data_IF_338360883598
#
_entry.id   IF_338360883598
#
_cell.length_a   1.000
_cell.length_b   1.000
_cell.length_c   1.000
_cell.angle_alpha   90.00
_cell.angle_beta   90.00
_cell.angle_gamma   90.00
#
_symmetry.space_group_name_H-M   'P 1'
#
loop_
_entity.id
_entity.type
_entity.pdbx_description
1 polymer ?
#
# COMPACT_ATOMS: atom_id res chain seq x y z
N UNK A 1 19.21 16.49 35.95
CA UNK A 1 19.51 16.59 34.28
C UNK A 1 17.91 16.10 33.88
N UNK A 2 17.24 14.85 34.70
CA UNK A 2 15.76 14.73 34.39
C UNK A 2 14.51 16.09 34.02
N UNK A 3 14.95 16.63 35.06
CA UNK A 3 14.14 17.88 34.99
C UNK A 3 14.12 19.30 33.35
N UNK A 4 15.04 19.28 33.57
CA UNK A 4 15.51 19.92 32.62
C UNK A 4 15.25 19.56 31.35
N UNK A 5 15.33 17.94 30.94
CA UNK A 5 14.98 17.58 29.74
C UNK A 5 13.10 17.82 29.38
N UNK A 6 12.44 17.91 30.97
CA UNK A 6 11.21 17.29 30.96
C UNK A 6 10.36 19.12 30.50
N UNK A 7 11.05 19.62 30.94
CA UNK A 7 10.71 21.03 30.86
C UNK A 7 11.02 21.74 29.23
N UNK A 8 11.70 21.39 28.75
CA UNK A 8 12.60 21.55 27.32
C UNK A 8 11.29 21.20 26.50
N UNK A 9 11.10 19.40 26.77
CA UNK A 9 10.36 18.72 25.81
C UNK A 9 9.21 19.39 26.20
N UNK A 10 8.11 19.38 27.40
CA UNK A 10 7.26 20.11 27.69
C UNK A 10 6.86 21.88 26.89
N UNK A 11 7.59 22.97 26.66
CA UNK A 11 7.76 23.73 26.28
C UNK A 11 7.44 23.85 24.54
N UNK A 12 8.65 22.70 24.05
CA UNK A 12 8.78 22.74 22.82
C UNK A 12 7.26 22.04 22.33
N UNK A 13 7.03 21.07 22.67
CA UNK A 13 5.73 20.51 21.97
C UNK A 13 4.41 21.41 22.35
N UNK A 14 4.61 22.43 23.33
CA UNK A 14 3.11 23.25 23.66
C UNK A 14 3.38 24.50 22.84
N UNK A 15 4.64 25.00 22.09
CA UNK A 15 4.72 25.57 20.91
C UNK A 15 4.39 25.20 19.47
N UNK A 16 4.42 23.61 19.90
CA UNK A 16 4.12 22.79 18.48
C UNK A 16 2.48 22.72 18.19
N UNK A 17 2.43 22.75 19.16
CA UNK A 17 0.79 22.53 19.62
C UNK A 17 0.05 23.56 19.26
N UNK A 18 0.58 24.86 19.96
CA UNK A 18 -0.27 26.04 19.37
C UNK A 18 -1.14 26.84 18.42
N UNK A 19 0.16 25.93 17.17
CA UNK A 19 -0.96 26.09 15.78
C UNK A 19 -2.02 24.32 15.27
N UNK A 20 -2.63 24.44 16.79
CA UNK A 20 -3.18 22.66 16.66
C UNK A 20 -4.47 22.32 15.25
N UNK A 21 -5.19 23.68 15.12
CA UNK A 21 -6.19 24.05 14.19
C UNK A 21 -5.09 23.60 12.52
N UNK A 22 -4.45 24.09 12.27
CA UNK A 22 -3.28 23.90 10.70
C UNK A 22 -2.52 22.39 10.90
N UNK A 23 -2.01 21.91 12.19
CA UNK A 23 -1.55 20.30 12.51
C UNK A 23 -2.20 19.98 12.00
N UNK A 24 -3.66 19.86 13.10
CA UNK A 24 -5.14 18.79 12.48
C UNK A 24 -5.34 18.59 11.19
N UNK A 25 -5.80 19.90 10.57
CA UNK A 25 -6.07 19.68 9.01
C UNK A 25 -4.90 19.70 7.92
N UNK A 26 -3.89 20.13 7.98
CA UNK A 26 -2.67 19.11 7.37
C UNK A 26 -2.52 17.67 7.03
N UNK A 27 -2.14 17.28 8.25
CA UNK A 27 -1.40 16.31 9.05
C UNK A 27 -2.63 14.76 8.81
N UNK A 28 -3.62 15.34 9.62
CA UNK A 28 -4.82 14.40 9.63
C UNK A 28 -5.92 14.42 8.78
N UNK A 29 -6.35 15.29 8.93
CA UNK A 29 -7.82 15.95 8.15
C UNK A 29 -7.60 15.69 6.67
N UNK A 30 -6.58 16.42 6.22
CA UNK A 30 -6.14 16.56 4.79
C UNK A 30 -5.92 14.98 3.90
N UNK A 31 -4.96 14.49 4.56
CA UNK A 31 -4.51 12.70 4.04
C UNK A 31 -5.65 11.96 4.13
N UNK A 32 -6.51 11.83 5.13
CA UNK A 32 -7.67 11.38 5.54
C UNK A 32 -8.44 11.38 4.51
N UNK A 33 -8.93 12.56 4.40
CA UNK A 33 -9.91 12.56 2.87
C UNK A 33 -9.34 12.43 2.04
N UNK A 34 -8.26 12.51 1.42
CA UNK A 34 -7.94 12.30 0.20
C UNK A 34 -7.75 10.71 0.34
N UNK A 35 -7.04 10.27 1.00
CA UNK A 35 -7.15 8.33 0.96
C UNK A 35 -8.76 8.11 0.93
N UNK A 36 -9.67 8.54 1.67
CA UNK A 36 -10.95 8.28 1.48
C UNK A 36 -11.77 8.59 0.38
N UNK A 37 -11.22 9.71 -0.17
CA UNK A 37 -11.54 9.97 -1.83
C UNK A 37 -11.31 8.84 -2.74
N UNK A 38 -10.00 8.92 -2.89
CA UNK A 38 -9.28 7.92 -3.71
C UNK A 38 -9.65 6.34 -3.62
N UNK A 39 -10.24 6.02 -2.61
CA UNK A 39 -10.97 4.78 -2.17
C UNK A 39 -11.57 4.81 -2.43
N UNK A 40 -12.97 5.44 -2.73
CA UNK A 40 -13.90 5.70 -2.86
C UNK A 40 -14.16 5.78 -4.74
N UNK A 41 -13.49 6.26 -5.44
CA UNK A 41 -13.35 6.67 -6.74
C UNK A 41 -12.77 5.82 -7.39
N UNK A 42 -11.38 5.25 -6.81
CA UNK A 42 -11.34 3.71 -7.35
C UNK A 42 -12.05 2.72 -7.61
N UNK A 43 -12.73 2.38 -6.17
CA UNK A 43 -13.66 1.22 -5.96
C UNK A 43 -14.87 1.95 -7.70
N UNK A 44 -15.58 3.05 -6.89
CA UNK A 44 -16.35 3.54 -8.38
C UNK A 44 -15.59 2.76 -9.64
N UNK A 45 -14.69 3.39 -9.78
CA UNK A 45 -13.92 2.90 -11.76
C UNK A 45 -13.40 1.90 -11.66
N UNK A 46 -13.42 0.22 -10.77
CA UNK A 46 -13.25 -0.53 -10.48
C UNK A 46 -14.39 -1.45 -10.84
N UNK A 47 -15.47 -1.08 -10.06
CA UNK A 47 -16.98 -1.51 -9.84
C UNK A 47 -17.79 -1.24 -11.21
N UNK A 48 -17.04 -0.08 -12.62
CA UNK A 48 -18.06 0.17 -13.71
C UNK A 48 -18.40 -1.39 -14.37
N UNK A 49 -19.56 -1.56 -14.22
CA UNK A 49 -19.68 -2.70 -15.12
C UNK A 49 -19.40 -2.74 -16.73
N UNK A 50 -19.02 -1.46 -17.16
CA UNK A 50 -19.43 -0.79 -18.49
C UNK A 50 -18.20 -1.08 -19.64
N UNK A 51 -17.12 -1.23 -18.79
CA UNK A 51 -15.88 -2.26 -19.15
C UNK A 51 -15.25 -3.47 -18.66
N UNK A 52 -16.03 -4.34 -19.54
CA UNK A 52 -14.89 -5.66 -19.24
C UNK A 52 -13.87 -6.05 -19.41
N UNK A 53 -12.84 -5.96 -18.64
CA UNK A 53 -11.68 -5.77 -18.47
C UNK A 53 -10.71 -7.38 -19.42
N UNK A 54 -10.32 -7.09 -20.30
CA UNK A 54 -9.24 -8.81 -20.71
C UNK A 54 -9.13 -9.44 -20.12
N UNK A 55 -10.04 -10.50 -19.87
CA UNK A 55 -9.07 -11.42 -19.20
C UNK A 55 -8.18 -12.30 -19.21
N UNK A 56 -7.20 -12.37 -18.38
CA UNK A 56 -5.91 -12.98 -19.30
C UNK A 56 -6.13 -14.99 -18.61
N UNK A 57 -6.53 -15.70 -19.59
CA UNK A 57 -7.10 -16.81 -19.62
C UNK A 57 -5.95 -17.82 -19.56
N UNK A 58 -5.38 -18.97 -19.06
CA UNK A 58 -4.39 -20.17 -18.93
C UNK A 58 -5.95 -21.37 -19.11
N UNK A 59 -5.03 -22.12 -20.48
CA UNK A 59 -6.41 -23.01 -20.18
C UNK A 59 -5.31 -24.38 -20.27
N UNK A 60 -6.07 -24.96 -19.23
CA UNK A 60 -5.13 -26.26 -19.36
C UNK A 60 -6.39 -27.51 -19.19
N UNK A 61 -5.65 -28.40 -20.76
CA UNK A 61 -6.47 -29.48 -20.78
C UNK A 61 -6.24 -31.01 -20.22
N UNK A 62 -6.31 -31.42 -19.23
CA UNK A 62 -6.20 -32.82 -18.91
C UNK A 62 -7.08 -34.06 -19.21
N UNK A 63 -8.25 -33.68 -19.93
CA UNK A 63 -9.42 -34.48 -20.79
C UNK A 63 -8.36 -34.52 -22.60
N UNK A 64 -7.88 -34.19 -22.92
CA UNK A 64 -7.54 -34.22 -24.58
C UNK A 64 -8.23 -34.76 -25.19
N UNK A 65 -9.25 -34.98 -25.21
CA UNK A 65 -10.58 -35.64 -26.18
C UNK A 65 -10.69 -34.32 -27.56
N UNK A 66 -11.31 -34.92 -28.30
CA UNK A 66 -11.97 -33.86 -29.51
C UNK A 66 -12.90 -32.77 -28.95
N UNK A 67 -13.96 -33.20 -27.91
CA UNK A 67 -14.84 -31.90 -27.55
C UNK A 67 -13.71 -31.19 -26.40
N UNK A 68 -13.11 -31.47 -25.86
CA UNK A 68 -12.08 -30.92 -24.82
C UNK A 68 -10.98 -29.75 -25.95
N UNK A 69 -10.73 -30.30 -26.71
CA UNK A 69 -10.00 -29.36 -28.22
C UNK A 69 -10.83 -28.54 -28.76
N UNK A 70 -11.99 -28.60 -29.01
CA UNK A 70 -12.82 -27.99 -29.64
C UNK A 70 -13.42 -26.69 -28.69
N UNK A 71 -13.86 -27.13 -27.61
CA UNK A 71 -13.87 -26.28 -26.72
C UNK A 71 -12.90 -24.93 -26.29
N UNK A 72 -11.34 -25.49 -26.14
CA UNK A 72 -10.42 -24.92 -26.71
C UNK A 72 -9.98 -23.65 -27.38
N UNK A 73 -10.25 -24.67 -28.79
CA UNK A 73 -10.46 -23.54 -29.99
C UNK A 73 -11.51 -22.21 -29.76
N UNK A 74 -12.50 -22.60 -29.48
CA UNK A 74 -14.07 -21.78 -29.40
C UNK A 74 -13.50 -20.31 -28.18
N UNK A 75 -12.85 -21.04 -26.92
CA UNK A 75 -12.12 -20.33 -26.04
C UNK A 75 -11.18 -19.13 -27.01
N UNK A 76 -10.41 -19.67 -27.49
CA UNK A 76 -9.43 -18.83 -28.57
C UNK A 76 -9.89 -18.14 -29.77
N UNK A 77 -11.37 -18.31 -30.24
CA UNK A 77 -12.09 -17.77 -31.00
C UNK A 77 -12.23 -16.56 -31.29
N UNK A 78 -12.24 -15.76 -32.26
CA UNK A 78 -12.15 -14.02 -32.14
C UNK A 78 -13.35 -13.30 -31.87
N UNK A 79 -13.85 -14.72 -31.26
CA UNK A 79 -15.82 -13.30 -30.96
C UNK A 79 -15.24 -13.32 -29.30
N UNK A 80 -14.53 -14.31 -28.76
CA UNK A 80 -14.35 -14.05 -27.18
C UNK A 80 -13.12 -13.16 -27.04
N UNK A 81 -12.42 -12.27 -28.18
CA UNK A 81 -10.94 -11.79 -28.19
C UNK A 81 -10.98 -10.58 -27.35
N UNK A 82 -12.09 -10.22 -27.10
CA UNK A 82 -12.72 -8.68 -26.49
C UNK A 82 -12.44 -9.00 -25.05
N UNK A 83 -13.21 -10.27 -24.74
CA UNK A 83 -13.25 -10.56 -23.33
C UNK A 83 -12.03 -11.62 -22.81
N UNK A 84 -11.54 -12.22 -23.61
CA UNK A 84 -10.48 -13.19 -22.98
C UNK A 84 -9.25 -12.97 -24.22
N UNK A 85 -8.16 -13.08 -23.06
CA UNK A 85 -6.72 -12.93 -23.35
C UNK A 85 -5.82 -14.36 -23.37
N UNK A 86 -6.10 -15.23 -24.06
CA UNK A 86 -5.06 -16.73 -23.36
C UNK A 86 -3.29 -16.73 -23.16
N UNK A 87 -2.91 -16.68 -22.39
CA UNK A 87 -1.45 -16.53 -21.78
C UNK A 87 -0.92 -17.81 -20.79
N UNK A 88 0.19 -17.72 -21.20
CA UNK A 88 0.75 -19.22 -20.42
C UNK A 88 1.61 -18.68 -19.13
N UNK A 89 1.68 -17.29 -18.75
CA UNK A 89 2.41 -16.97 -17.92
C UNK A 89 1.41 -15.99 -16.97
N UNK A 90 1.51 -15.52 -15.65
CA UNK A 90 0.49 -15.16 -14.78
C UNK A 90 -0.91 -14.76 -15.47
N UNK A 91 -1.52 -16.14 -15.14
CA UNK A 91 -2.77 -15.71 -15.64
C UNK A 91 -3.59 -15.19 -14.58
N UNK A 92 -5.12 -14.61 -15.42
CA UNK A 92 -6.21 -14.22 -13.54
C UNK A 92 -6.98 -15.44 -13.17
N UNK A 93 -7.10 -16.31 -14.52
CA UNK A 93 -7.92 -17.46 -14.31
C UNK A 93 -7.30 -18.47 -15.08
N UNK A 94 -7.20 -19.39 -14.61
CA UNK A 94 -6.62 -20.85 -15.24
C UNK A 94 -8.19 -21.74 -15.23
N UNK A 95 -8.67 -22.06 -16.28
CA UNK A 95 -9.82 -23.06 -17.00
C UNK A 95 -9.18 -24.54 -17.19
N UNK A 96 -9.47 -25.43 -16.26
CA UNK A 96 -9.26 -26.89 -16.06
C UNK A 96 -10.33 -27.15 -16.78
N UNK A 97 -10.25 -28.20 -17.99
CA UNK A 97 -10.85 -29.00 -18.50
C UNK A 97 -10.01 -30.80 -17.89
N UNK A 98 -11.27 -30.77 -16.90
CA UNK A 98 -10.60 -32.30 -16.12
C UNK A 98 -11.01 -33.43 -17.13
N UNK A 99 -10.20 -34.63 -16.82
CA UNK A 99 -9.90 -36.18 -17.21
C UNK A 99 -11.93 -36.16 -17.58
N UNK A 100 -11.72 -36.77 -18.40
CA UNK A 100 -13.65 -37.30 -18.47
C UNK A 100 -15.03 -36.44 -18.85
N UNK A 101 -14.07 -35.14 -19.21
CA UNK A 101 -14.83 -34.46 -20.06
C UNK A 101 -15.85 -34.80 -20.97
N UNK A 102 -15.51 -35.12 -22.12
CA UNK A 102 -16.21 -35.89 -22.95
C UNK A 102 -17.18 -37.15 -23.00
N UNK A 103 -16.80 -37.76 -22.25
CA UNK A 103 -17.55 -38.84 -21.83
C UNK A 103 -18.83 -38.65 -20.88
N UNK A 104 -18.05 -37.45 -19.68
CA UNK A 104 -19.62 -36.86 -18.92
C UNK A 104 -20.76 -36.36 -20.13
N UNK A 105 -20.22 -35.45 -20.97
CA UNK A 105 -20.93 -34.77 -21.80
C UNK A 105 -22.02 -35.46 -22.98
N UNK A 106 -21.37 -36.50 -23.35
CA UNK A 106 -21.75 -37.99 -24.15
C UNK A 106 -22.74 -38.59 -23.62
N UNK A 107 -22.44 -38.78 -21.79
CA UNK A 107 -23.55 -39.77 -21.46
C UNK A 107 -24.33 -38.50 -20.24
N UNK A 108 -24.94 -37.18 -20.92
CA UNK A 108 -25.60 -36.32 -19.83
C UNK A 108 -25.44 -36.17 -18.52
N UNK A 109 -23.95 -36.32 -18.52
CA UNK A 109 -23.69 -35.88 -17.15
C UNK A 109 -22.73 -34.64 -16.92
N UNK A 110 -22.91 -33.92 -15.79
CA UNK A 110 -22.45 -32.43 -15.64
C UNK A 110 -20.45 -32.63 -16.71
N UNK A 111 -20.34 -31.48 -16.91
CA UNK A 111 -19.04 -31.45 -17.63
C UNK A 111 -18.16 -31.13 -16.54
N UNK A 112 -17.38 -31.51 -16.39
CA UNK A 112 -16.35 -31.59 -15.56
C UNK A 112 -15.38 -30.38 -16.05
N UNK A 113 -15.54 -28.93 -15.57
CA UNK A 113 -14.66 -27.93 -15.84
C UNK A 113 -14.64 -26.75 -14.48
N UNK A 114 -13.33 -26.63 -14.25
CA UNK A 114 -13.13 -26.16 -13.10
C UNK A 114 -12.34 -24.82 -13.38
N UNK A 115 -13.08 -23.55 -13.16
CA UNK A 115 -12.33 -22.09 -13.15
C UNK A 115 -11.63 -21.82 -11.97
N UNK A 116 -10.20 -22.06 -11.93
CA UNK A 116 -9.78 -21.41 -10.74
C UNK A 116 -9.08 -19.90 -11.27
N UNK A 117 -9.73 -19.01 -9.97
CA UNK A 117 -9.85 -17.71 -10.15
C UNK A 117 -8.00 -17.22 -8.94
N UNK A 118 -7.37 -16.09 -9.57
CA UNK A 118 -6.09 -16.05 -8.96
C UNK A 118 -6.31 -14.67 -8.45
N UNK A 119 -7.46 -13.43 -8.79
CA UNK A 119 -7.57 -12.28 -8.68
C UNK A 119 -8.91 -11.99 -8.15
N UNK A 120 -9.15 -11.41 -7.66
CA UNK A 120 -10.68 -10.52 -7.21
C UNK A 120 -10.52 -9.42 -8.23
N UNK A 121 -10.23 -8.92 -8.23
CA UNK A 121 -10.04 -7.88 -9.27
C UNK A 121 -10.78 -8.18 -10.73
N UNK A 122 -10.89 -9.10 -11.22
CA UNK A 122 -11.73 -9.36 -12.68
C UNK A 122 -12.95 -10.12 -11.96
N UNK A 123 -13.36 -10.24 -11.01
CA UNK A 123 -15.09 -11.22 -10.92
C UNK A 123 -15.59 -11.19 -11.55
N UNK A 124 -16.34 -9.73 -12.10
CA UNK A 124 -17.13 -9.66 -13.16
C UNK A 124 -16.83 -10.42 -14.83
N UNK A 125 -15.94 -10.42 -15.01
CA UNK A 125 -15.47 -11.05 -16.33
C UNK A 125 -15.23 -12.39 -16.01
N UNK A 126 -14.90 -12.70 -14.58
CA UNK A 126 -14.54 -14.35 -14.52
C UNK A 126 -16.37 -15.08 -14.50
N UNK A 127 -17.11 -13.94 -14.08
CA UNK A 127 -18.48 -14.53 -13.84
C UNK A 127 -19.38 -14.79 -15.42
N UNK A 128 -19.17 -13.70 -16.40
CA UNK A 128 -18.91 -13.52 -17.72
C UNK A 128 -18.67 -14.69 -18.10
N UNK A 129 -17.58 -15.24 -18.58
CA UNK A 129 -16.82 -16.13 -18.60
C UNK A 129 -17.41 -17.40 -18.45
N UNK A 130 -18.10 -17.74 -17.13
CA UNK A 130 -18.73 -18.88 -16.71
C UNK A 130 -20.15 -18.79 -17.08
N UNK A 131 -20.60 -18.05 -17.61
CA UNK A 131 -22.03 -17.62 -17.82
C UNK A 131 -22.04 -18.23 -19.71
N UNK A 132 -20.62 -17.74 -20.17
CA UNK A 132 -20.65 -18.32 -21.88
C UNK A 132 -20.43 -19.55 -21.83
N UNK A 133 -19.92 -20.37 -20.66
CA UNK A 133 -18.96 -21.52 -20.75
C UNK A 133 -20.08 -22.23 -20.52
N UNK A 134 -21.35 -21.95 -19.33
CA UNK A 134 -22.65 -22.37 -19.29
C UNK A 134 -23.61 -22.99 -20.31
N UNK A 135 -23.64 -21.69 -21.29
CA UNK A 135 -24.96 -21.04 -22.53
C UNK A 135 -24.01 -22.05 -23.19
N UNK A 136 -22.91 -22.44 -23.64
CA UNK A 136 -21.93 -23.12 -24.46
C UNK A 136 -22.86 -24.99 -23.99
N UNK A 137 -22.83 -25.28 -23.08
CA UNK A 137 -22.91 -26.59 -22.43
C UNK A 137 -24.41 -26.43 -22.47
N UNK A 138 -24.78 -25.52 -22.46
CA UNK A 138 -26.72 -25.90 -22.60
C UNK A 138 -27.03 -25.89 -24.17
N UNK A 139 -26.46 -25.13 -24.95
CA UNK A 139 -26.53 -25.58 -26.44
C UNK A 139 -26.18 -26.93 -26.95
N UNK A 140 -24.32 -27.23 -26.25
CA UNK A 140 -24.22 -28.19 -26.69
C UNK A 140 -25.05 -29.82 -26.65
N UNK A 141 -26.03 -29.55 -24.87
CA UNK A 141 -26.85 -30.94 -24.64
C UNK A 141 -28.11 -30.95 -25.53
N UNK A 142 -28.27 -29.52 -25.81
CA UNK A 142 -29.61 -29.46 -26.54
C UNK A 142 -29.39 -30.13 -27.96
N UNK A 143 -28.53 -29.72 -28.39
CA UNK A 143 -27.64 -30.70 -29.90
C UNK A 143 -27.62 -32.18 -29.77
N UNK A 144 -27.42 -32.68 -28.70
CA UNK A 144 -27.18 -33.97 -28.15
C UNK A 144 -28.08 -34.65 -27.90
N UNK A 145 -29.49 -34.19 -27.55
CA UNK A 145 -31.06 -34.46 -26.75
C UNK A 145 -31.91 -34.24 -28.32
N UNK A 146 -31.25 -34.14 -29.60
CA UNK A 146 -32.36 -34.07 -30.74
C UNK A 146 -33.71 -33.17 -30.12
N UNK A 147 -33.33 -32.04 -29.48
CA UNK A 147 -34.15 -31.03 -29.16
C UNK A 147 -35.35 -31.88 -28.29
N UNK A 148 -35.27 -32.96 -27.69
CA UNK A 148 -36.06 -32.79 -26.57
C UNK A 148 -36.08 -32.67 -25.23
N UNK A 149 -37.31 -31.77 -24.89
CA UNK A 149 -38.08 -30.12 -23.76
C UNK A 149 -37.81 -31.22 -22.38
N UNK A 150 -37.90 -32.15 -22.18
CA UNK A 150 -37.85 -32.80 -21.13
C UNK A 150 -36.38 -33.15 -20.54
N UNK A 151 -35.58 -33.50 -21.00
CA UNK A 151 -34.35 -33.51 -20.93
C UNK A 151 -33.57 -32.34 -20.12
N UNK A 152 -34.02 -31.22 -21.11
CA UNK A 152 -33.26 -30.18 -20.96
C UNK A 152 -33.74 -29.32 -19.09
N UNK A 153 -34.62 -29.53 -18.82
CA UNK A 153 -34.52 -28.54 -17.24
C UNK A 153 -34.02 -29.55 -16.25
N UNK A 154 -33.69 -31.18 -17.02
CA UNK A 154 -32.99 -31.46 -15.64
C UNK A 154 -31.01 -30.70 -15.76
N UNK A 155 -31.23 -30.49 -17.19
CA UNK A 155 -29.60 -29.64 -17.39
C UNK A 155 -29.83 -28.16 -17.12
N UNK A 156 -30.97 -27.62 -16.99
CA UNK A 156 -31.07 -25.71 -16.94
C UNK A 156 -30.88 -26.45 -15.00
N UNK A 157 -30.65 -26.66 -14.50
CA UNK A 157 -30.91 -26.76 -12.94
C UNK A 157 -29.23 -27.25 -12.21
N UNK A 158 -28.81 -28.39 -13.23
CA UNK A 158 -27.48 -28.48 -12.99
C UNK A 158 -26.42 -27.32 -13.07
N UNK A 159 -25.71 -27.18 -11.98
CA UNK A 159 -23.97 -26.00 -12.38
C UNK A 159 -23.07 -27.02 -12.82
N UNK A 160 -22.95 -26.80 -14.16
CA UNK A 160 -22.16 -27.68 -15.15
C UNK A 160 -20.52 -27.22 -14.35
N UNK A 161 -20.25 -26.10 -13.86
CA UNK A 161 -19.05 -25.56 -14.04
C UNK A 161 -19.36 -24.71 -12.50
N UNK A 162 -18.28 -25.70 -11.89
CA UNK A 162 -17.96 -25.63 -9.99
C UNK A 162 -16.45 -24.15 -10.09
N UNK A 163 -17.63 -23.25 -9.40
CA UNK A 163 -16.10 -22.09 -9.08
C UNK A 163 -15.15 -22.24 -7.75
N UNK A 164 -14.69 -22.75 -7.98
CA UNK A 164 -13.28 -23.23 -7.18
C UNK A 164 -12.64 -21.76 -6.62
N UNK A 165 -12.69 -20.94 -5.20
CA UNK A 165 -12.10 -20.27 -5.15
C UNK A 165 -10.78 -20.43 -4.63
N UNK A 166 -9.77 -21.08 -5.05
CA UNK A 166 -8.17 -21.21 -4.94
C UNK A 166 -7.96 -20.07 -4.13
N UNK A 167 -7.22 -20.25 -2.99
CA UNK A 167 -6.71 -19.22 -2.29
C UNK A 167 -5.91 -18.06 -2.81
N UNK A 168 -6.77 -17.03 -3.19
CA UNK A 168 -5.92 -15.88 -4.20
C UNK A 168 -5.10 -15.32 -2.97
N UNK A 169 -3.90 -14.73 -4.21
CA UNK A 169 -3.26 -13.54 -3.35
C UNK A 169 -4.37 -12.96 -2.70
N UNK A 170 -4.44 -12.37 -1.65
CA UNK A 170 -4.84 -11.43 -0.97
C UNK A 170 -4.36 -10.46 -1.14
N UNK A 171 -5.02 -9.20 -1.97
CA UNK A 171 -4.86 -8.25 -2.35
C UNK A 171 -5.68 -7.25 -1.30
N UNK A 172 -5.10 -6.04 -1.27
CA UNK A 172 -5.54 -5.22 -0.25
C UNK A 172 -6.76 -4.70 -0.76
N UNK A 173 -7.62 -3.85 -0.53
CA UNK A 173 -8.91 -3.40 -0.46
C UNK A 173 -8.40 -2.08 -0.88
N UNK A 174 -8.56 -1.22 -2.19
CA UNK A 174 -8.50 0.09 -2.35
C UNK A 174 -8.23 1.17 -1.03
N UNK A 175 -9.33 1.05 -0.62
CA UNK A 175 -9.16 2.12 0.93
C UNK A 175 -8.02 1.65 1.92
N UNK A 176 -7.25 0.29 2.21
CA UNK A 176 -6.11 -0.19 2.60
C UNK A 176 -4.66 0.28 2.15
N UNK A 177 -5.17 0.09 0.23
CA UNK A 177 -3.85 0.60 -0.40
C UNK A 177 -3.89 2.13 -0.28
N UNK A 178 -4.84 2.90 -0.37
CA UNK A 178 -4.62 4.53 -0.13
C UNK A 178 -4.02 4.96 1.31
N UNK A 179 -4.91 4.25 1.92
CA UNK A 179 -4.62 4.21 3.85
C UNK A 179 -3.03 4.38 3.70
N UNK A 180 -2.07 3.24 3.35
CA UNK A 180 -1.12 2.85 3.45
C UNK A 180 -0.09 3.69 2.66
N UNK A 181 -0.65 4.52 1.31
CA UNK A 181 0.19 5.09 0.36
C UNK A 181 0.08 6.31 1.01
N UNK A 182 -0.85 6.70 1.12
CA UNK A 182 -1.02 8.57 2.38
C UNK A 182 -0.07 8.54 3.48
N UNK A 183 0.32 7.34 3.84
CA UNK A 183 0.94 7.59 5.47
C UNK A 183 2.47 8.26 4.82
N UNK A 184 3.01 7.88 3.56
CA UNK A 184 3.96 8.23 2.87
C UNK A 184 3.77 10.01 2.55
N UNK A 185 2.71 10.18 2.13
CA UNK A 185 2.64 12.04 2.12
C UNK A 185 2.48 12.42 3.72
N UNK A 186 1.71 11.61 4.53
CA UNK A 186 2.28 12.35 5.75
C UNK A 186 3.35 12.37 6.35
N UNK A 187 4.21 11.73 6.05
CA UNK A 187 5.61 11.76 6.53
C UNK A 187 6.69 12.59 6.17
N UNK A 188 6.40 12.95 4.81
CA UNK A 188 7.41 13.83 4.03
C UNK A 188 6.60 15.36 3.96
N UNK A 189 5.60 15.52 4.69
CA UNK A 189 4.77 16.87 5.38
C UNK A 189 5.23 17.24 6.39
N UNK A 190 5.35 16.27 7.44
CA UNK A 190 6.26 16.25 8.56
C UNK A 190 7.53 16.29 8.37
N UNK A 191 8.43 16.14 7.74
CA UNK A 191 9.42 16.27 7.61
C UNK A 191 10.01 17.37 7.39
N UNK A 192 8.95 18.00 5.84
CA UNK A 192 9.02 19.37 5.23
C UNK A 192 9.03 20.73 6.26
N UNK A 193 7.96 20.52 7.06
CA UNK A 193 7.25 21.55 7.82
C UNK A 193 7.90 21.48 9.84
N UNK A 194 8.87 20.50 9.90
CA UNK A 194 9.79 20.55 11.13
C UNK A 194 11.22 21.21 10.48
N UNK A 195 11.66 20.94 9.18
CA UNK A 195 13.10 21.44 8.86
C UNK A 195 12.59 23.03 8.48
N UNK A 196 11.43 23.07 8.30
CA UNK A 196 10.77 25.02 7.81
C UNK A 196 10.96 25.03 9.44
N UNK A 197 10.22 24.56 10.09
CA UNK A 197 10.02 25.45 11.34
C UNK A 197 11.40 25.51 12.61
N UNK A 198 12.25 24.47 11.96
CA UNK A 198 13.09 24.80 13.04
C UNK A 198 14.54 25.28 12.64
N UNK A 199 14.11 25.61 10.98
CA UNK A 199 14.91 26.96 10.17
C UNK A 199 14.71 28.35 11.24
N UNK A 200 13.14 28.53 11.22
CA UNK A 200 12.23 29.67 11.55
C UNK A 200 12.75 30.09 13.21
N UNK A 201 12.85 29.19 13.84
CA UNK A 201 13.38 29.40 15.29
C UNK A 201 14.89 29.24 15.33
N UNK A 202 15.36 29.07 14.26
CA UNK A 202 17.15 29.69 14.45
C UNK A 202 17.20 31.37 14.13
N UNK A 203 15.97 31.62 13.12
CA UNK A 203 16.22 33.37 12.44
C UNK A 203 15.59 34.72 13.71
N UNK A 204 14.98 33.30 14.82
CA UNK A 204 14.32 34.41 15.29
C UNK A 204 15.21 34.40 16.75
N UNK A 205 16.61 34.02 16.13
CA UNK A 205 17.60 34.04 17.57
C UNK A 205 17.11 33.27 19.01
N UNK A 206 16.55 32.16 19.20
CA UNK A 206 15.75 30.90 20.08
C UNK A 206 17.03 30.29 19.75
N UNK A 207 18.05 29.82 18.92
CA UNK A 207 19.79 29.04 19.23
C UNK A 207 20.33 29.94 20.33
N UNK A 208 20.47 30.89 19.88
CA UNK A 208 21.34 32.27 20.90
C UNK A 208 20.89 32.17 22.13
N UNK A 209 19.67 32.34 22.22
CA UNK A 209 18.93 31.90 23.87
C UNK A 209 19.31 30.08 24.50
N UNK A 210 19.19 29.78 23.84
CA UNK A 210 19.27 28.20 24.06
C UNK A 210 20.96 27.90 24.35
N UNK A 211 21.56 28.60 23.33
CA UNK A 211 23.33 28.81 23.50
C UNK A 211 23.94 29.39 24.97
N UNK A 212 23.00 30.02 25.27
CA UNK A 212 23.24 31.15 26.52
C UNK A 212 23.09 29.82 27.41
N UNK A 213 21.58 29.24 27.69
CA UNK A 213 21.54 27.98 28.49
C UNK A 213 22.91 27.37 29.22
N UNK A 214 23.15 26.58 30.21
CA UNK A 214 23.91 25.89 30.64
C UNK A 214 23.68 24.25 29.87
N UNK A 215 23.84 24.51 29.07
CA UNK A 215 22.86 22.94 27.89
C UNK A 215 24.13 22.59 26.55
N UNK A 216 24.85 21.50 26.53
CA UNK A 216 25.57 21.26 25.66
C UNK A 216 24.80 20.68 24.55
N UNK A 217 25.34 21.30 23.46
CA UNK A 217 24.83 20.79 21.92
C UNK A 217 24.04 19.23 21.82
N UNK A 218 24.91 18.63 22.10
CA UNK A 218 25.05 17.08 22.26
C UNK A 218 23.30 16.78 23.22
N UNK A 219 23.03 17.57 24.42
CA UNK A 219 22.20 17.33 25.22
C UNK A 219 20.76 17.83 24.52
N UNK A 220 21.28 19.41 23.70
CA UNK A 220 20.12 20.27 23.12
C UNK A 220 19.45 18.64 22.40
N UNK A 221 20.61 18.26 21.16
CA UNK A 221 20.04 17.67 19.96
C UNK A 221 19.24 16.64 20.67
N UNK A 222 19.44 16.24 21.91
CA UNK A 222 18.94 14.91 22.05
C UNK A 222 17.75 15.29 22.92
N UNK A 223 17.11 16.34 23.53
CA UNK A 223 16.14 17.25 24.08
C UNK A 223 14.91 17.32 22.89
N UNK A 224 15.51 17.49 21.80
CA UNK A 224 14.81 18.40 20.70
C UNK A 224 14.17 16.66 20.05
N UNK A 225 15.17 16.02 19.97
CA UNK A 225 15.09 14.63 19.03
C UNK A 225 14.11 14.20 19.87
N UNK A 226 13.67 13.74 21.32
CA UNK A 226 12.74 13.39 22.17
C UNK A 226 11.30 14.12 21.95
N UNK A 227 11.73 15.51 22.02
CA UNK A 227 10.36 16.40 21.92
C UNK A 227 9.45 15.89 20.48
N UNK A 228 10.10 15.91 19.24
CA UNK A 228 10.07 15.20 17.63
C UNK A 228 9.33 13.70 17.86
N UNK A 229 9.95 12.90 18.25
CA UNK A 229 9.30 11.48 18.37
C UNK A 229 8.32 11.55 19.23
N UNK A 230 8.16 12.15 20.43
CA UNK A 230 6.46 12.55 20.72
C UNK A 230 5.82 12.87 20.13
N UNK A 231 5.72 14.36 19.39
CA UNK A 231 5.03 14.95 18.58
C UNK A 231 4.64 14.09 17.37
N UNK A 232 5.80 13.53 16.95
CA UNK A 232 5.53 13.02 15.36
C UNK A 232 4.70 11.35 15.52
N UNK A 233 4.73 10.78 16.61
CA UNK A 233 4.56 9.59 17.12
C UNK A 233 2.97 9.63 17.40
N UNK A 234 2.29 10.61 17.60
CA UNK A 234 1.08 11.52 17.83
C UNK A 234 0.40 11.54 16.70
N UNK A 235 1.01 12.30 15.80
CA UNK A 235 0.37 12.46 14.44
C UNK A 235 0.15 11.21 14.16
N UNK A 236 1.05 10.22 13.74
CA UNK A 236 1.06 9.44 12.85
C UNK A 236 0.49 8.27 13.31
N UNK A 237 -0.11 8.26 15.03
CA UNK A 237 -0.63 7.37 15.67
C UNK A 237 -2.23 7.72 15.20
N UNK A 238 -2.41 8.89 15.35
CA UNK A 238 -3.48 9.27 15.29
C UNK A 238 -4.47 9.36 13.79
N UNK A 239 -3.46 9.63 12.60
CA UNK A 239 -4.26 8.71 11.29
C UNK A 239 -4.15 7.53 11.41
N UNK A 240 -3.24 6.66 11.92
CA UNK A 240 -3.50 5.14 11.95
C UNK A 240 -4.44 4.76 12.54
N UNK A 241 -4.86 5.35 13.94
CA UNK A 241 -6.32 5.02 14.88
C UNK A 241 -7.61 5.45 14.17
N UNK A 242 -7.70 6.32 13.17
CA UNK A 242 -8.61 6.93 12.72
C UNK A 242 -9.16 5.48 11.24
N UNK A 243 -8.05 4.91 10.65
CA UNK A 243 -8.79 4.37 9.36
C UNK A 243 -8.61 2.83 10.46
N UNK A 244 -8.20 2.59 11.54
CA UNK A 244 -8.43 1.09 12.41
C UNK A 244 -9.67 1.27 12.96
N UNK A 245 -10.43 2.59 13.19
CA UNK A 245 -11.44 2.86 14.19
C UNK A 245 -13.01 2.55 12.99
N UNK A 246 -12.43 3.56 12.08
CA UNK A 246 -13.43 3.03 10.82
C UNK A 246 -13.55 1.82 10.21
N UNK A 247 -12.56 0.96 10.52
CA UNK A 247 -12.76 -0.33 9.65
C UNK A 247 -11.99 -0.17 8.25
N UNK A 248 -11.32 0.92 7.88
CA UNK A 248 -10.99 0.97 6.58
C UNK A 248 -9.84 0.28 5.95
N UNK A 249 -9.41 0.75 7.18
CA UNK A 249 -7.97 -0.10 7.32
C UNK A 249 -6.74 -0.31 8.17
N UNK A 250 -5.93 -1.12 8.12
CA UNK A 250 -4.84 -1.37 9.41
C UNK A 250 -5.75 -2.03 10.82
N UNK A 251 -6.48 -3.41 10.41
CA UNK A 251 -7.43 -4.40 10.60
C UNK A 251 -6.35 -5.24 11.71
N UNK A 252 -5.30 -5.39 11.71
CA UNK A 252 -4.18 -6.59 12.16
C UNK A 252 -3.99 -6.14 13.23
N UNK A 253 -2.67 -6.55 13.97
CA UNK A 253 -2.36 -6.98 15.18
C UNK A 253 -1.53 -5.69 15.75
N UNK A 254 -2.26 -5.04 16.55
CA UNK A 254 -1.83 -3.76 17.35
C UNK A 254 -0.46 -3.57 17.83
N UNK A 255 0.09 -4.93 17.98
CA UNK A 255 1.90 -4.70 18.35
C UNK A 255 2.37 -4.24 17.37
N UNK A 256 2.65 -5.00 16.46
CA UNK A 256 2.83 -5.10 14.39
C UNK A 256 2.60 -3.47 14.51
N UNK A 257 1.35 -3.34 14.81
CA UNK A 257 1.15 -1.73 14.19
C UNK A 257 1.61 -0.56 14.66
N UNK A 258 1.49 -0.80 16.03
CA UNK A 258 2.72 -0.19 16.91
C UNK A 258 4.02 0.02 16.71
N UNK A 259 5.09 -1.21 15.93
CA UNK A 259 6.11 -0.65 15.44
C UNK A 259 6.25 -0.35 14.56
N UNK A 260 5.47 -0.25 13.53
CA UNK A 260 5.36 0.87 12.18
C UNK A 260 5.43 1.82 12.15
N UNK A 261 4.30 2.37 13.23
CA UNK A 261 4.09 3.72 13.78
C UNK A 261 5.70 3.94 14.54
N UNK A 262 5.94 3.22 14.93
CA UNK A 262 7.45 4.05 16.07
C UNK A 262 8.25 3.99 15.05
N UNK A 263 8.75 2.84 13.98
CA UNK A 263 9.77 2.94 12.53
C UNK A 263 9.54 3.95 11.80
N UNK A 264 8.29 4.83 11.42
CA UNK A 264 7.83 5.93 10.89
C UNK A 264 7.87 6.86 11.33
N UNK A 265 7.81 7.21 12.74
CA UNK A 265 8.27 8.02 13.44
C UNK A 265 9.99 8.49 13.95
N UNK A 266 10.97 7.36 13.77
CA UNK A 266 12.14 7.59 13.76
C UNK A 266 12.85 7.66 12.21
N UNK A 267 12.11 7.46 11.53
CA UNK A 267 12.35 7.62 10.38
C UNK A 267 12.36 9.25 9.60
N UNK A 268 11.11 9.70 10.45
CA UNK A 268 11.53 11.70 9.88
C UNK A 268 11.71 12.30 11.02
N UNK A 269 12.07 11.80 12.04
CA UNK A 269 12.88 12.75 13.41
C UNK A 269 14.26 12.49 12.58
N UNK A 270 15.26 11.32 12.23
CA UNK A 270 16.05 10.85 11.88
C UNK A 270 16.66 11.90 10.57
N UNK A 271 15.80 12.12 9.72
CA UNK A 271 16.04 12.59 8.16
C UNK A 271 15.79 14.51 8.86
N UNK A 272 14.66 14.45 9.93
CA UNK A 272 14.50 15.97 10.28
C UNK A 272 16.15 16.46 10.96
N UNK A 273 16.52 16.02 12.06
CA UNK A 273 17.47 16.65 12.64
C UNK A 273 18.79 16.64 11.85
N UNK A 274 19.11 15.09 10.88
CA UNK A 274 20.24 15.37 9.93
C UNK A 274 20.39 17.20 9.22
N UNK A 275 19.07 17.34 8.38
CA UNK A 275 19.31 17.87 7.83
C UNK A 275 19.35 19.05 8.61
N UNK A 276 18.53 19.70 9.49
CA UNK A 276 18.73 20.76 10.60
C UNK A 276 20.26 20.87 11.28
N UNK A 277 20.90 19.82 11.33
CA UNK A 277 22.20 19.60 12.36
C UNK A 277 23.24 20.16 10.79
N UNK A 278 23.01 19.21 9.95
CA UNK A 278 23.86 18.92 8.83
C UNK A 278 24.61 20.31 8.13
N UNK A 279 22.75 20.84 7.40
CA UNK A 279 22.61 21.62 6.53
C UNK A 279 22.54 23.34 6.87
N UNK A 280 23.23 24.35 6.32
CA UNK A 280 22.44 25.43 6.26
C UNK A 280 20.87 25.96 6.10
N UNK A 281 20.46 26.81 6.65
CA UNK A 281 19.10 27.23 5.97
C UNK A 281 18.22 26.95 5.18
N UNK A 282 19.30 27.74 4.16
CA UNK A 282 18.86 27.43 2.26
C UNK A 282 19.11 26.22 1.68
N UNK A 283 20.08 25.29 2.04
CA UNK A 283 19.85 24.33 1.52
C UNK A 283 19.49 23.05 2.39
N UNK A 284 19.36 23.35 3.37
CA UNK A 284 18.24 22.71 4.15
C UNK A 284 16.57 22.82 3.72
N UNK A 285 16.24 23.10 3.46
CA UNK A 285 15.00 23.90 2.88
C UNK A 285 14.73 23.45 2.05
N UNK A 286 15.89 23.82 0.82
CA UNK A 286 15.98 22.90 -0.49
C UNK A 286 15.74 21.36 -0.06
N UNK A 287 16.87 20.98 0.24
CA UNK A 287 16.78 19.07 0.26
C UNK A 287 15.71 18.66 0.67
N UNK A 288 14.43 19.65 2.02
CA UNK A 288 13.31 19.34 2.24
C UNK A 288 12.19 18.95 1.16
N UNK A 289 12.80 20.06 0.45
CA UNK A 289 11.89 20.18 -1.24
C UNK A 289 11.98 19.03 -1.67
N UNK A 290 13.03 18.75 -2.07
CA UNK A 290 13.39 17.94 -3.06
C UNK A 290 13.22 16.25 -2.55
N UNK A 291 13.17 15.84 -1.38
CA UNK A 291 12.29 14.68 -0.90
C UNK A 291 10.66 14.72 -1.14
N UNK A 292 10.52 15.79 -0.25
CA UNK A 292 9.13 15.68 -1.03
C UNK A 292 8.63 15.45 -2.57
N UNK A 293 9.26 16.65 -3.49
CA UNK A 293 9.46 16.14 -4.94
C UNK A 293 9.10 14.49 -5.25
N UNK A 294 10.39 14.01 -4.78
CA UNK A 294 10.52 12.81 -4.71
C UNK A 294 9.33 11.56 -4.73
N UNK A 295 9.53 11.87 -3.49
CA UNK A 295 7.72 11.39 -2.97
C UNK A 295 6.95 11.74 -3.85
N UNK A 296 6.43 12.54 -3.78
CA UNK A 296 5.11 13.37 -4.41
C UNK A 296 5.05 12.20 -5.96
N UNK A 297 6.20 12.39 -6.73
CA UNK A 297 6.61 11.57 -7.77
C UNK A 297 6.59 10.71 -8.17
N UNK A 298 7.06 9.63 -7.12
CA UNK A 298 6.56 8.31 -6.10
C UNK A 298 4.96 7.80 -6.11
N UNK A 299 4.42 8.62 -5.90
CA UNK A 299 3.04 8.06 -5.86
C UNK A 299 2.39 7.28 -6.47
N UNK A 300 1.48 6.47 -6.14
CA UNK A 300 0.91 5.68 -7.12
C UNK A 300 0.05 6.32 -8.62
N UNK A 301 -0.51 6.97 -7.75
CA UNK A 301 -1.56 8.22 -8.73
C UNK A 301 -1.02 8.82 -9.94
N UNK A 302 0.46 8.87 -9.86
CA UNK A 302 1.57 9.90 -10.60
C UNK A 302 2.33 8.59 -11.60
N UNK A 303 2.61 7.75 -10.83
CA UNK A 303 3.78 6.67 -11.02
C UNK A 303 3.17 5.89 -12.66
N UNK A 304 3.98 6.44 -13.57
CA UNK A 304 4.74 5.54 -14.79
C UNK A 304 4.72 4.20 -14.04
N UNK A 305 4.07 3.16 -14.46
CA UNK A 305 4.72 2.05 -14.47
C UNK A 305 6.23 1.78 -14.53
N UNK A 306 7.08 1.25 -13.63
CA UNK A 306 8.16 0.57 -13.81
C UNK A 306 9.20 2.07 -13.04
N UNK A 307 9.10 3.16 -13.15
CA UNK A 307 9.55 4.46 -12.53
C UNK A 307 10.73 4.20 -11.45
N UNK A 308 11.96 3.80 -11.59
CA UNK A 308 13.23 3.96 -10.39
C UNK A 308 13.30 4.41 -9.58
N UNK A 309 12.67 6.01 -9.91
CA UNK A 309 12.68 6.89 -8.81
C UNK A 309 12.19 6.64 -7.71
N UNK A 310 10.86 5.43 -7.89
CA UNK A 310 9.96 4.95 -6.43
C UNK A 310 10.74 4.93 -5.18
N UNK A 311 12.12 3.78 -5.99
CA UNK A 311 13.37 3.11 -4.91
C UNK A 311 14.36 4.54 -4.25
N UNK A 312 14.33 5.08 -4.75
CA UNK A 312 15.10 6.58 -3.65
C UNK A 312 14.44 7.31 -2.73
N UNK A 313 12.86 7.17 -2.75
CA UNK A 313 11.67 7.47 -1.81
C UNK A 313 11.98 7.02 -0.18
N UNK A 314 12.22 7.56 0.53
CA UNK A 314 12.49 7.47 1.87
C UNK A 314 10.93 6.63 1.91
N UNK A 315 9.61 6.79 1.50
CA UNK A 315 8.96 6.55 1.73
C UNK A 315 8.34 5.18 1.46
N UNK A 316 8.80 5.07 0.36
CA UNK A 316 8.78 3.74 -0.91
C UNK A 316 8.97 2.69 0.19
N UNK A 317 9.73 2.17 1.23
CA UNK A 317 9.63 1.01 1.84
C UNK A 317 8.55 1.37 3.23
N UNK A 318 8.41 2.31 3.22
CA UNK A 318 7.04 2.31 4.49
C UNK A 318 5.86 2.02 3.98
N UNK A 319 5.90 2.76 2.32
CA UNK A 319 4.50 1.96 2.15
C UNK A 319 4.20 0.64 1.43
N UNK A 320 5.46 -0.16 1.46
CA UNK A 320 5.16 -1.46 1.16
C UNK A 320 5.37 -2.14 2.54
N UNK A 321 5.82 -1.95 3.66
CA UNK A 321 5.88 -2.55 5.01
C UNK A 321 3.89 -2.29 5.47
N UNK A 322 3.48 -1.12 4.95
CA UNK A 322 2.11 -0.95 5.79
C UNK A 322 1.26 -1.64 4.74
N UNK A 323 1.45 -1.86 3.53
CA UNK A 323 0.91 -2.57 2.24
C UNK A 323 0.91 -4.20 2.78
N UNK A 324 2.22 -4.41 3.32
CA UNK A 324 2.20 -5.91 3.60
C UNK A 324 1.06 -6.19 4.94
N UNK A 325 1.28 -5.47 5.85
CA UNK A 325 0.67 -5.69 7.26
C UNK A 325 -1.12 -5.44 6.73
N UNK A 326 -1.44 -4.64 6.03
CA UNK A 326 -3.06 -4.60 5.49
C UNK A 326 -3.10 -5.79 5.04
N UNK A 327 -2.14 -6.34 3.72
CA UNK A 327 -2.33 -7.65 3.62
C UNK A 327 -2.77 -8.70 4.13
N UNK A 328 -1.51 -9.18 5.25
CA UNK A 328 -1.66 -10.40 6.21
C UNK A 328 -1.94 -10.11 7.44
N UNK A 329 -2.15 -8.87 7.76
CA UNK A 329 -2.93 -8.71 9.17
C UNK A 329 -1.66 -8.60 10.30
N UNK A 330 -0.23 -8.78 10.13
CA UNK A 330 0.60 -8.52 10.76
C UNK A 330 1.81 -8.41 10.07
N UNK A 331 3.22 -8.45 10.90
CA UNK A 331 4.38 -7.87 10.38
C UNK A 331 4.89 -8.90 9.17
N UNK A 332 4.49 -10.35 9.26
CA UNK A 332 4.84 -11.55 8.49
C UNK A 332 4.58 -10.79 6.91
N UNK A 333 7.05 -11.06 6.30
CA UNK A 333 7.14 -10.35 4.90
C UNK A 333 7.55 -8.85 4.91
N UNK A 334 6.85 -8.37 6.03
CA UNK A 334 7.12 -6.79 6.28
C UNK A 334 8.74 -6.50 6.42
N UNK A 335 8.73 -7.55 7.81
CA UNK A 335 10.32 -7.00 8.43
C UNK A 335 11.25 -6.79 7.77
N UNK A 336 11.63 -7.03 6.59
CA UNK A 336 12.60 -6.77 5.58
C UNK A 336 12.83 -5.07 5.73
N UNK A 337 11.13 -4.46 5.40
CA UNK A 337 11.40 -3.70 4.91
C UNK A 337 11.60 -2.18 6.05
N UNK A 338 11.14 -2.87 7.34
CA UNK A 338 11.18 -2.16 8.44
C UNK A 338 13.05 -2.03 9.24
N UNK A 339 13.15 -3.58 8.65
CA UNK A 339 14.70 -3.75 8.81
C UNK A 339 15.93 -2.63 8.40
N UNK A 340 15.12 -2.60 6.97
CA UNK A 340 15.82 -1.65 5.98
C UNK A 340 15.86 0.20 6.33
N UNK A 341 14.50 0.31 6.79
CA UNK A 341 14.21 1.61 7.37
C UNK A 341 14.88 2.29 8.46
N UNK A 342 14.73 1.30 9.93
CA UNK A 342 15.69 1.25 10.73
C UNK A 342 17.12 1.57 10.44
N UNK A 343 17.92 0.99 9.68
CA UNK A 343 19.20 0.43 9.40
C UNK A 343 19.60 2.41 8.42
N UNK A 344 18.42 2.69 7.86
CA UNK A 344 18.62 3.73 7.40
C UNK A 344 18.64 5.33 8.25
N UNK A 345 17.77 4.87 9.32
CA UNK A 345 17.28 6.12 10.29
C UNK A 345 18.62 6.05 11.74
N UNK A 346 19.23 4.94 11.62
CA UNK A 346 20.60 4.94 12.47
C UNK A 346 21.62 5.66 11.61
N UNK A 347 21.65 5.12 10.47
CA UNK A 347 23.38 6.09 9.80
C UNK A 347 22.90 7.03 9.50
N UNK A 348 21.84 7.75 9.19
CA UNK A 348 21.37 9.19 8.93
C UNK A 348 21.61 9.83 10.56
N UNK A 349 20.66 9.13 11.81
CA UNK A 349 21.06 10.34 12.60
C UNK A 349 22.41 10.08 13.78
N UNK A 350 22.90 9.24 13.08
CA UNK A 350 24.91 9.38 13.23
C UNK A 350 25.62 10.23 12.86
N UNK A 351 24.94 10.58 11.65
CA UNK A 351 25.86 11.54 10.67
C UNK A 351 25.47 13.27 11.46
N UNK A 352 24.22 13.45 12.27
CA UNK A 352 23.76 14.54 12.80
C UNK A 352 24.60 14.28 14.52
N UNK A 353 24.62 13.38 15.03
CA UNK A 353 25.81 13.13 16.13
C UNK A 353 26.48 13.66 16.12
N UNK A 354 27.38 13.26 15.20
CA UNK A 354 28.82 13.15 14.97
C UNK A 354 29.02 14.81 14.39
N UNK A 355 28.47 15.38 13.96
CA UNK A 355 28.48 16.65 13.85
C UNK A 355 27.76 17.62 15.08
N UNK A 356 27.39 17.34 16.21
CA UNK A 356 26.86 18.27 17.05
C UNK A 356 27.92 17.91 17.38
N UNK A 357 28.52 16.78 17.76
CA UNK A 357 29.93 16.22 18.90
C UNK A 357 30.97 17.28 18.20
N UNK A 358 31.42 16.81 16.80
CA UNK A 358 32.24 17.94 16.32
C UNK A 358 32.05 19.80 16.45
N UNK A 359 30.85 19.86 16.57
CA UNK A 359 30.72 21.60 16.79
C UNK A 359 30.52 21.63 18.10
N UNK A 360 30.46 21.09 18.94
CA UNK A 360 30.73 21.81 20.19
C UNK A 360 32.10 21.34 21.14
N UNK A 361 33.00 20.80 20.62
CA UNK A 361 34.55 20.58 20.70
C UNK A 361 34.94 21.85 20.33
N UNK A 362 34.87 22.89 19.17
CA UNK A 362 35.20 23.81 18.64
C UNK A 362 34.88 24.80 19.31
N UNK A 363 33.94 25.06 20.19
CA UNK A 363 33.64 25.96 20.84
C UNK A 363 33.98 26.12 22.67
N UNK A 364 34.74 24.73 22.78
CA UNK A 364 35.78 24.90 23.90
C UNK A 364 37.19 25.24 23.54
N UNK A 365 37.77 25.69 22.46
CA UNK A 365 38.77 25.63 22.19
C UNK A 365 38.98 27.54 21.42
N UNK A 366 38.27 28.12 21.82
CA UNK A 366 38.14 29.49 21.08
C UNK A 366 37.67 30.18 22.87
#
# INVERSE_FOLDING_TARGET
MKMKAFYYVKSTLKGMVSSGAIVISYFIAFPIIMACFMGYFNNLTNENPLKLRVLDVKIVDDDNSEMSKKLGEIIKGKDLKELIKVVNKDPDVELVINKGYENNILNKNKGNITINRKTEKKEIATNTLKTILDRYHQNLYISLSNGNVEDLDKFFDAQIIDNIKIDTMKTNNMYEKYAASMIGFVIVMLIMTMVQGAYNDKSVNIENRVNAAPVTKMQYLFYDTLANIIYIFIIVAAYVIFFRVTGLSFKGNVLDLLVLVLTSTLLVVSLTQTITTVFKSKYGKIISYIIFLITFASFEMFSLKGNKLTIISPTHYLNNAFNLYNLNGNLSGGWKWILMILFIAIIVYSIATIKAIISGRRKLCN
#
